data_IF_429161809486
#
_entry.id   IF_429161809486
#
_cell.length_a   1.000
_cell.length_b   1.000
_cell.length_c   1.000
_cell.angle_alpha   90.00
_cell.angle_beta   90.00
_cell.angle_gamma   90.00
#
_symmetry.space_group_name_H-M   'P 1'
#
loop_
_entity.id
_entity.type
_entity.pdbx_description
1 polymer ?
#
# COMPACT_ATOMS: atom_id res chain seq x y z
N UNK A 1 -36.74 0.61 50.76
CA UNK A 1 -37.19 1.27 49.39
C UNK A 1 -35.45 1.63 49.23
N UNK A 2 -34.71 1.65 49.62
CA UNK A 2 -33.16 2.13 49.60
C UNK A 2 -31.67 1.00 49.20
N UNK A 3 -32.57 -0.40 49.24
CA UNK A 3 -31.08 -1.81 48.98
C UNK A 3 -32.03 -1.94 47.45
N UNK A 4 -32.91 -1.85 46.93
CA UNK A 4 -33.29 -2.25 45.43
C UNK A 4 -32.39 -1.27 44.11
N UNK A 5 -32.24 -0.22 44.75
CA UNK A 5 -30.86 0.79 44.03
C UNK A 5 -29.82 0.20 43.96
N UNK A 6 -28.76 -0.21 44.70
CA UNK A 6 -27.48 -0.58 45.01
C UNK A 6 -27.50 -2.17 44.11
N UNK A 7 -28.48 -2.89 44.17
CA UNK A 7 -28.42 -4.19 43.46
C UNK A 7 -28.26 -3.66 41.56
N UNK A 8 -29.63 -2.75 41.68
CA UNK A 8 -29.91 -2.63 40.08
C UNK A 8 -28.31 -1.87 40.10
N UNK A 9 -27.74 -0.85 40.44
CA UNK A 9 -26.12 -0.34 39.75
C UNK A 9 -25.80 -1.46 39.91
N UNK A 10 -25.37 -2.43 40.61
CA UNK A 10 -23.92 -3.33 40.59
C UNK A 10 -24.48 -4.18 39.33
N UNK A 11 -25.54 -4.46 38.89
CA UNK A 11 -25.78 -5.49 37.83
C UNK A 11 -25.38 -4.65 36.71
N UNK A 12 -25.85 -3.45 36.80
CA UNK A 12 -25.66 -1.96 35.50
C UNK A 12 -24.09 -2.13 35.21
N UNK A 13 -23.30 -2.07 36.35
CA UNK A 13 -21.91 -2.24 36.04
C UNK A 13 -21.58 -3.51 36.05
N UNK A 14 -21.70 -4.61 36.07
CA UNK A 14 -21.42 -5.79 35.67
C UNK A 14 -21.85 -5.79 33.89
N UNK A 15 -22.43 -5.41 33.86
CA UNK A 15 -23.28 -5.41 32.11
C UNK A 15 -22.27 -4.14 31.46
N UNK A 16 -22.04 -3.36 31.81
CA UNK A 16 -21.25 -2.45 31.41
C UNK A 16 -19.43 -3.13 31.03
N UNK A 17 -19.42 -3.87 31.92
CA UNK A 17 -17.72 -4.34 32.14
C UNK A 17 -18.10 -5.37 31.20
N UNK A 18 -18.98 -6.25 31.09
CA UNK A 18 -18.90 -7.57 30.23
C UNK A 18 -18.93 -6.84 28.38
N UNK A 19 -19.23 -5.75 28.54
CA UNK A 19 -19.49 -5.15 27.13
C UNK A 19 -17.89 -4.18 26.82
N UNK A 20 -16.84 -3.95 27.92
CA UNK A 20 -16.04 -3.38 27.92
C UNK A 20 -14.74 -4.51 27.09
N UNK A 21 -15.03 -5.54 26.86
CA UNK A 21 -13.79 -6.66 26.43
C UNK A 21 -13.79 -7.02 25.13
N UNK A 22 -14.79 -6.95 23.96
CA UNK A 22 -14.78 -7.54 22.56
C UNK A 22 -15.03 -5.93 22.15
N UNK A 23 -13.51 -5.65 21.97
CA UNK A 23 -12.84 -4.63 21.10
C UNK A 23 -11.74 -4.55 20.24
N UNK A 24 -11.62 -5.65 20.39
CA UNK A 24 -10.46 -6.12 19.02
C UNK A 24 -11.50 -5.81 17.68
N UNK A 25 -11.95 -4.68 17.51
CA UNK A 25 -12.31 -4.75 15.88
C UNK A 25 -10.53 -4.60 15.21
N UNK A 26 -10.26 -6.32 14.95
CA UNK A 26 -9.56 -6.40 13.82
C UNK A 26 -10.55 -5.84 12.30
N UNK A 27 -10.23 -4.81 12.29
CA UNK A 27 -10.94 -3.77 11.15
C UNK A 27 -9.89 -4.78 10.07
N UNK A 28 -10.89 -5.86 9.65
CA UNK A 28 -11.09 -6.51 8.57
C UNK A 28 -11.75 -5.33 7.23
N UNK A 29 -10.66 -4.57 6.95
CA UNK A 29 -11.06 -3.88 5.83
C UNK A 29 -10.90 -5.00 5.20
N UNK A 30 -12.15 -5.47 4.40
CA UNK A 30 -11.97 -6.16 3.33
C UNK A 30 -11.76 -5.42 2.17
N UNK A 31 -11.12 -5.58 1.60
CA UNK A 31 -10.43 -5.06 0.49
C UNK A 31 -11.43 -5.73 -0.48
N UNK A 32 -12.28 -4.95 -1.10
CA UNK A 32 -13.32 -5.40 -2.00
C UNK A 32 -12.66 -5.88 -3.23
N UNK A 33 -12.89 -7.32 -3.34
CA UNK A 33 -11.89 -8.13 -4.58
C UNK A 33 -12.16 -7.17 -5.53
N UNK A 34 -10.73 -6.38 -5.74
CA UNK A 34 -10.79 -5.81 -7.00
C UNK A 34 -10.50 -6.95 -8.23
N UNK A 35 -11.57 -6.68 -8.94
CA UNK A 35 -11.11 -8.24 -10.40
C UNK A 35 -9.57 -7.34 -11.43
N UNK A 36 -8.48 -7.96 -11.42
CA UNK A 36 -7.50 -7.16 -11.70
C UNK A 36 -6.43 -7.40 -10.96
N UNK A 37 -4.79 -6.16 -11.46
CA UNK A 37 -4.24 -6.35 -10.77
C UNK A 37 -4.24 -4.99 -9.53
N UNK A 38 -3.99 -5.06 -8.53
CA UNK A 38 -3.23 -4.29 -7.70
C UNK A 38 -2.18 -4.01 -7.11
N UNK A 39 -1.47 -3.00 -6.99
CA UNK A 39 0.02 -2.96 -6.24
C UNK A 39 -0.46 -2.14 -5.65
N UNK A 40 0.50 -2.55 -4.22
CA UNK A 40 0.54 -2.36 -3.13
C UNK A 40 2.33 -2.05 -2.53
N UNK A 41 2.10 -0.40 -2.29
CA UNK A 41 3.40 -0.02 -2.01
C UNK A 41 3.12 0.36 -0.32
N UNK A 42 4.12 -0.80 -0.01
CA UNK A 42 4.03 0.09 2.25
C UNK A 42 5.58 0.77 1.94
N UNK A 43 5.45 2.31 2.11
CA UNK A 43 6.55 3.15 2.47
C UNK A 43 7.75 2.99 3.32
N UNK A 44 6.74 2.12 4.35
CA UNK A 44 7.63 2.33 6.02
C UNK A 44 8.50 0.76 5.88
N UNK A 45 7.65 -0.60 4.87
CA UNK A 45 8.86 -1.37 4.89
C UNK A 45 9.51 -1.54 3.94
N UNK A 46 9.53 -0.75 2.69
CA UNK A 46 9.89 -0.43 1.36
C UNK A 46 9.61 -1.73 0.75
N UNK A 47 8.18 -2.07 0.87
CA UNK A 47 7.57 -3.18 0.17
C UNK A 47 6.76 -2.81 -0.26
N UNK A 48 6.69 -3.75 -2.27
CA UNK A 48 5.22 -3.49 -3.06
C UNK A 48 4.98 -5.14 -3.16
N UNK A 49 3.55 -5.19 -3.16
CA UNK A 49 3.21 -6.24 -2.86
C UNK A 49 2.33 -6.29 -4.25
N UNK A 50 2.38 -7.25 -5.50
CA UNK A 50 1.13 -7.35 -6.38
C UNK A 50 0.28 -8.37 -6.03
N UNK A 51 -1.27 -8.04 -6.21
CA UNK A 51 -2.04 -8.70 -6.02
C UNK A 51 -3.03 -9.27 -7.56
N UNK A 52 -3.15 -9.88 -7.77
CA UNK A 52 -4.17 -10.66 -8.80
C UNK A 52 -5.41 -11.00 -8.11
N UNK A 53 -7.06 -10.91 -8.55
CA UNK A 53 -7.94 -10.81 -8.15
C UNK A 53 -7.88 -11.08 -6.32
N UNK A 54 -7.34 -10.28 -5.97
CA UNK A 54 -7.66 -10.31 -4.41
C UNK A 54 -6.44 -11.00 -3.67
N UNK A 55 -5.72 -12.07 -4.31
CA UNK A 55 -4.54 -12.76 -3.82
C UNK A 55 -2.93 -12.43 -4.19
N UNK A 56 -2.87 -12.21 -3.19
CA UNK A 56 -1.09 -12.09 -3.43
C UNK A 56 -0.24 -12.93 -4.53
N UNK A 57 0.38 -12.32 -4.99
CA UNK A 57 1.40 -12.80 -6.70
C UNK A 57 2.86 -12.85 -6.15
N UNK A 58 3.29 -11.50 -5.64
CA UNK A 58 4.54 -11.44 -5.99
C UNK A 58 4.55 -10.06 -4.86
N UNK A 59 5.83 -10.58 -4.08
CA UNK A 59 6.04 -9.07 -3.20
C UNK A 59 7.53 -9.00 -4.21
N UNK A 60 8.20 -7.14 -3.54
CA UNK A 60 9.92 -7.28 -4.22
C UNK A 60 9.84 -5.78 -3.20
N UNK A 61 11.10 -5.71 -2.91
CA UNK A 61 12.22 -4.72 -2.04
C UNK A 61 11.77 -3.37 -3.43
N UNK A 62 11.19 -2.34 -2.93
CA UNK A 62 11.20 -0.81 -3.64
C UNK A 62 12.12 0.04 -3.29
N UNK A 63 12.76 1.00 -3.70
CA UNK A 63 12.99 2.43 -3.22
C UNK A 63 12.40 3.51 -3.33
N UNK A 64 11.28 3.75 -2.50
CA UNK A 64 10.49 5.15 -2.80
C UNK A 64 11.33 6.17 -2.13
N UNK A 65 10.83 7.05 -3.32
CA UNK A 65 11.59 8.75 -2.70
C UNK A 65 10.48 9.20 -1.39
N UNK A 66 11.13 10.66 -1.00
CA UNK A 66 10.37 10.69 0.33
C UNK A 66 9.19 12.03 -0.55
N UNK A 67 8.84 12.29 -1.71
CA UNK A 67 8.12 13.14 -2.75
C UNK A 67 7.07 11.77 -2.89
N UNK A 68 7.26 10.53 -2.53
CA UNK A 68 6.13 9.61 -2.70
C UNK A 68 4.81 9.74 -2.67
N UNK A 69 3.70 9.73 -3.42
CA UNK A 69 2.62 10.27 -2.72
C UNK A 69 1.80 8.84 -2.09
N UNK A 70 1.15 9.17 -0.89
CA UNK A 70 -0.09 8.37 -0.09
C UNK A 70 -1.57 8.82 -0.84
N UNK A 71 -2.27 7.55 -1.35
CA UNK A 71 -3.56 7.24 -1.90
C UNK A 71 -3.52 5.75 -2.61
N UNK A 72 -4.67 6.77 -3.65
CA UNK A 72 -5.20 4.95 -4.65
C UNK A 72 -4.98 5.66 -5.69
N UNK A 73 -4.18 5.35 -6.49
CA UNK A 73 -3.98 5.62 -7.90
C UNK A 73 -4.22 4.69 -9.32
N UNK A 74 -4.88 4.83 -10.45
CA UNK A 74 -4.70 4.17 -11.38
C UNK A 74 -3.46 4.23 -12.41
N UNK A 75 -3.41 3.59 -12.99
CA UNK A 75 -1.88 3.49 -13.53
C UNK A 75 -2.72 3.22 -15.24
N UNK A 76 -2.51 4.26 -15.73
CA UNK A 76 -2.62 4.27 -17.46
C UNK A 76 -2.17 3.99 -18.32
N UNK A 77 -0.82 4.78 -18.39
CA UNK A 77 0.31 4.89 -19.30
C UNK A 77 1.46 3.64 -18.65
N UNK A 78 1.83 3.14 -19.46
CA UNK A 78 3.15 2.38 -19.48
C UNK A 78 4.35 3.03 -20.78
N UNK A 79 5.08 3.06 -20.53
CA UNK A 79 6.68 3.06 -21.48
C UNK A 79 7.27 1.69 -21.27
N UNK A 80 7.77 1.66 -22.34
CA UNK A 80 9.11 0.08 -22.45
C UNK A 80 10.09 1.01 -22.13
N UNK A 81 10.43 2.38 -22.24
CA UNK A 81 11.80 2.81 -22.06
C UNK A 81 11.03 4.54 -22.04
N UNK A 82 11.58 5.26 -20.72
CA UNK A 82 11.21 6.70 -20.78
C UNK A 82 12.43 7.29 -20.10
N UNK A 83 12.38 8.32 -20.71
CA UNK A 83 14.16 9.46 -20.03
C UNK A 83 13.02 10.26 -18.74
N UNK A 84 14.61 10.04 -17.77
CA UNK A 84 14.09 10.12 -16.69
C UNK A 84 14.99 11.99 -16.15
N UNK A 85 14.57 12.30 -15.07
CA UNK A 85 15.30 13.53 -14.50
C UNK A 85 17.32 13.12 -14.61
N UNK A 86 17.78 14.07 -15.70
CA UNK A 86 19.28 13.95 -14.84
C UNK A 86 19.78 12.81 -16.38
N UNK A 87 19.32 13.43 -17.26
CA UNK A 87 19.93 12.33 -18.55
C UNK A 87 19.77 11.09 -18.53
N UNK A 88 19.04 10.02 -17.91
CA UNK A 88 18.80 8.76 -17.86
C UNK A 88 18.06 7.91 -18.09
N UNK A 89 17.71 7.33 -18.18
CA UNK A 89 16.43 6.08 -18.96
C UNK A 89 15.88 5.16 -18.30
N UNK A 90 14.86 4.89 -17.84
CA UNK A 90 14.51 3.63 -17.04
C UNK A 90 13.29 2.38 -18.01
N UNK A 91 13.51 1.30 -17.88
CA UNK A 91 12.38 0.51 -18.10
C UNK A 91 11.11 0.44 -17.54
N UNK A 92 10.41 -0.20 -18.25
CA UNK A 92 8.83 -0.69 -17.87
C UNK A 92 8.21 0.24 -16.90
N UNK A 93 8.59 1.31 -17.37
CA UNK A 93 7.55 2.65 -16.90
C UNK A 93 6.25 2.80 -16.34
N UNK A 94 5.89 2.77 -15.57
CA UNK A 94 4.41 2.74 -14.84
C UNK A 94 3.60 4.34 -14.27
N UNK A 95 3.21 5.16 -15.11
CA UNK A 95 2.80 6.04 -14.55
C UNK A 95 1.78 6.04 -12.91
N UNK A 96 2.34 6.54 -12.00
CA UNK A 96 1.10 6.87 -10.74
C UNK A 96 0.38 7.65 -10.97
N UNK A 97 1.18 9.07 -11.05
CA UNK A 97 0.47 10.32 -11.08
C UNK A 97 1.55 10.97 -11.15
N UNK A 98 1.52 12.66 -12.02
CA UNK A 98 2.33 13.29 -12.90
C UNK A 98 3.79 13.00 -13.17
N UNK A 99 5.22 13.29 -12.48
CA UNK A 99 6.23 12.72 -13.40
C UNK A 99 6.23 11.18 -11.95
N UNK A 100 5.71 10.79 -11.09
CA UNK A 100 6.00 9.51 -10.17
C UNK A 100 5.65 8.23 -11.24
N UNK A 101 6.34 7.32 -11.04
CA UNK A 101 6.68 6.30 -11.89
C UNK A 101 6.90 4.92 -11.11
N UNK A 102 6.29 3.90 -11.41
CA UNK A 102 7.49 2.70 -11.29
C UNK A 102 8.06 2.60 -12.40
N UNK A 103 9.38 1.89 -11.78
CA UNK A 103 9.93 2.30 -12.85
C UNK A 103 11.87 1.48 -12.62
N UNK A 104 12.24 0.75 -13.36
CA UNK A 104 13.72 -0.58 -13.29
C UNK A 104 15.00 0.61 -12.66
N UNK A 105 16.00 -0.42 -12.47
CA UNK A 105 17.38 0.56 -12.49
C UNK A 105 17.70 1.50 -13.55
N UNK A 106 18.16 2.40 -13.30
CA UNK A 106 18.84 3.71 -14.48
C UNK A 106 19.32 3.02 -15.25
N UNK A 107 19.74 3.86 -16.76
CA UNK A 107 20.56 3.53 -17.77
C UNK A 107 21.25 4.71 -18.06
N UNK A 108 22.14 4.63 -18.68
CA UNK A 108 22.53 5.90 -18.82
C UNK A 108 22.49 6.33 -20.60
N UNK A 109 21.72 5.08 -21.32
CA UNK A 109 21.43 4.94 -22.81
C UNK A 109 20.17 4.52 -22.93
N UNK A 110 19.56 5.03 -24.04
CA UNK A 110 17.87 4.51 -24.28
C UNK A 110 18.08 3.25 -24.82
N UNK A 111 17.53 2.31 -24.37
CA UNK A 111 17.30 1.34 -25.67
C UNK A 111 18.26 0.27 -25.25
N UNK A 112 19.57 1.02 -24.64
CA UNK A 112 20.88 -0.24 -24.07
C UNK A 112 21.19 -0.78 -22.70
N UNK A 113 20.81 -1.48 -22.11
CA UNK A 113 20.79 -2.34 -21.16
C UNK A 113 22.05 -2.29 -20.59
N UNK A 114 22.74 -2.62 -21.28
CA UNK A 114 24.34 -2.58 -21.02
C UNK A 114 24.87 -1.21 -20.50
N UNK A 115 24.63 -0.38 -20.60
CA UNK A 115 24.89 1.07 -19.67
C UNK A 115 23.76 1.15 -18.30
N UNK A 116 23.39 -0.20 -17.74
CA UNK A 116 22.66 0.07 -16.56
C UNK A 116 23.86 0.50 -15.16
N UNK A 117 23.51 1.50 -14.31
CA UNK A 117 24.04 2.11 -13.40
C UNK A 117 23.79 1.07 -12.29
N UNK A 118 25.35 0.23 -11.82
CA UNK A 118 25.29 -0.13 -10.88
C UNK A 118 25.93 0.26 -9.53
N UNK A 119 25.04 0.47 -8.43
CA UNK A 119 25.31 1.06 -7.19
C UNK A 119 25.70 0.34 -6.37
#
# INVERSE_FOLDING_TARGET
>A
MKKITSKLVAVLMIVVMAFGISGTATVKTEAKESKGYVIKVNLGTNCTTVYKNGKAIKAMICSPSNETPIGTFYTPVKYRWHEMIGNCYAQYCTRITDSILFHSVWYYKNGDKSTMSVR
#
